data_IF_802948236320
#
_entry.id   IF_802948236320
#
_cell.length_a   1.000
_cell.length_b   1.000
_cell.length_c   1.000
_cell.angle_alpha   90.00
_cell.angle_beta   90.00
_cell.angle_gamma   90.00
#
_symmetry.space_group_name_H-M   'P 1'
#
loop_
_entity.id
_entity.type
_entity.pdbx_description
1 polymer ?
#
# COMPACT_ATOMS: atom_id res chain seq x y z
N UNK A 1 -27.76 -4.77 0.98
CA UNK A 1 -26.61 -4.11 0.48
C UNK A 1 -26.75 -4.29 -1.20
N UNK A 2 -27.06 -3.75 -1.94
CA UNK A 2 -27.03 -4.33 -3.51
C UNK A 2 -25.22 -4.24 -3.77
N UNK A 3 -25.30 -5.83 -3.97
CA UNK A 3 -23.67 -6.42 -4.58
C UNK A 3 -23.05 -5.63 -5.13
N UNK A 4 -23.32 -4.52 -6.06
CA UNK A 4 -22.32 -3.42 -7.02
C UNK A 4 -22.00 -2.24 -5.86
N UNK A 5 -22.15 -2.01 -4.97
CA UNK A 5 -22.20 -1.19 -3.92
C UNK A 5 -21.23 -2.10 -2.92
N UNK A 6 -21.37 -3.10 -2.78
CA UNK A 6 -20.66 -3.90 -1.54
C UNK A 6 -18.94 -3.68 -2.35
N UNK A 7 -19.55 -4.45 -3.66
CA UNK A 7 -18.05 -3.93 -4.42
C UNK A 7 -16.65 -3.01 -4.84
N UNK A 8 -17.74 -2.07 -5.07
CA UNK A 8 -17.42 -0.70 -4.87
C UNK A 8 -16.61 -0.07 -3.70
N UNK A 9 -17.29 -0.05 -2.21
CA UNK A 9 -16.48 -0.05 -1.15
C UNK A 9 -15.28 -0.86 -1.02
N UNK A 10 -15.03 -2.44 -1.17
CA UNK A 10 -14.07 -3.05 -1.14
C UNK A 10 -13.03 -2.80 -1.81
N UNK A 11 -13.04 -2.60 -3.08
CA UNK A 11 -12.23 -1.88 -4.16
C UNK A 11 -11.40 -0.30 -3.87
N UNK A 12 -13.11 0.04 -3.40
CA UNK A 12 -12.12 2.00 -2.75
C UNK A 12 -11.19 1.90 -1.58
N UNK A 13 -11.63 0.74 -0.36
CA UNK A 13 -10.66 0.54 0.44
C UNK A 13 -9.56 -0.74 0.29
N UNK A 14 -9.09 -1.17 -0.58
CA UNK A 14 -8.08 -1.74 -0.92
C UNK A 14 -7.32 -0.97 -1.88
N UNK A 15 -7.84 0.46 -2.66
CA UNK A 15 -7.10 1.04 -3.24
C UNK A 15 -6.35 2.07 -2.37
N UNK A 16 -7.60 2.82 -1.49
CA UNK A 16 -6.96 3.97 -0.32
C UNK A 16 -5.97 3.34 1.00
N UNK A 17 -5.81 1.96 1.16
CA UNK A 17 -4.94 1.59 2.04
C UNK A 17 -3.56 1.35 1.87
N UNK A 18 -3.11 1.20 0.47
CA UNK A 18 -1.52 1.10 -0.01
C UNK A 18 -1.40 2.44 -0.08
N UNK A 19 -2.16 3.28 -1.21
CA UNK A 19 -2.03 4.61 -1.17
C UNK A 19 -1.82 5.33 0.03
N UNK A 20 -2.06 5.18 1.58
CA UNK A 20 -2.26 5.64 2.34
C UNK A 20 -0.54 5.09 2.91
N UNK A 21 -0.78 4.06 3.01
CA UNK A 21 1.21 3.52 3.76
C UNK A 21 2.01 4.00 2.32
N UNK A 22 1.78 4.59 1.40
CA UNK A 22 3.36 5.11 0.34
C UNK A 22 3.05 6.46 0.22
N UNK A 23 2.15 7.49 0.48
CA UNK A 23 2.56 8.59 0.83
C UNK A 23 3.05 8.79 2.62
N UNK A 24 3.08 7.85 3.27
CA UNK A 24 3.34 8.11 5.04
C UNK A 24 4.61 7.92 4.63
N UNK A 25 5.00 6.28 4.01
CA UNK A 25 6.47 5.88 3.87
C UNK A 25 7.26 6.84 2.99
N UNK A 26 6.64 7.54 2.08
CA UNK A 26 7.51 8.41 1.57
C UNK A 26 7.90 9.77 2.14
N UNK A 27 6.79 10.37 3.11
CA UNK A 27 7.25 11.59 4.14
C UNK A 27 8.58 10.74 4.98
N UNK A 28 8.18 9.88 5.60
CA UNK A 28 9.23 9.52 6.44
C UNK A 28 10.42 9.15 5.46
N UNK A 29 10.60 8.70 4.70
CA UNK A 29 11.82 8.01 4.32
C UNK A 29 12.94 9.61 3.43
N UNK A 30 12.36 10.67 3.57
CA UNK A 30 12.77 11.99 3.10
C UNK A 30 13.26 12.58 4.10
N UNK A 31 12.38 12.12 4.71
CA UNK A 31 13.20 12.71 6.57
C UNK A 31 13.98 12.05 6.78
N UNK A 32 14.28 11.24 6.97
CA UNK A 32 15.46 9.90 7.38
C UNK A 32 16.17 10.45 6.64
N UNK A 33 16.31 10.70 5.00
CA UNK A 33 17.38 10.70 4.43
C UNK A 33 17.53 12.27 4.62
N UNK A 34 17.06 13.31 4.62
CA UNK A 34 17.48 14.19 5.06
C UNK A 34 18.19 14.59 6.28
N UNK A 35 18.17 13.56 7.56
CA UNK A 35 18.91 13.14 8.76
C UNK A 35 20.03 12.92 8.25
N UNK A 36 20.35 11.83 7.92
CA UNK A 36 21.58 10.99 7.26
C UNK A 36 21.15 10.68 6.01
N UNK A 37 21.90 11.47 5.19
CA UNK A 37 22.41 10.78 3.47
C UNK A 37 22.58 10.03 3.23
N UNK A 38 23.98 9.42 3.88
CA UNK A 38 24.71 8.31 3.72
C UNK A 38 23.93 7.05 4.19
N UNK A 39 22.42 7.25 4.93
CA UNK A 39 21.62 5.85 4.81
C UNK A 39 20.90 5.99 3.63
N UNK A 40 21.52 6.62 2.65
CA UNK A 40 19.98 6.42 1.55
C UNK A 40 20.41 4.80 0.86
N UNK A 41 21.09 4.06 0.68
CA UNK A 41 20.72 2.60 0.23
C UNK A 41 19.81 1.75 1.08
N UNK A 42 20.28 1.97 2.13
CA UNK A 42 19.61 1.35 3.19
C UNK A 42 18.33 1.73 3.14
N UNK A 43 17.81 2.66 3.28
CA UNK A 43 16.67 3.13 3.39
C UNK A 43 15.88 3.48 1.66
N UNK A 44 16.26 3.27 1.02
CA UNK A 44 15.62 2.87 -0.16
C UNK A 44 15.08 1.47 -0.30
N UNK A 45 15.99 0.32 -0.32
CA UNK A 45 15.71 -1.01 -0.01
C UNK A 45 14.62 -1.15 1.13
N UNK A 46 14.55 -0.52 2.44
CA UNK A 46 13.43 -0.90 3.40
C UNK A 46 12.39 -0.33 2.58
N UNK A 47 12.54 1.17 2.36
CA UNK A 47 11.01 1.59 1.57
C UNK A 47 10.66 0.37 0.56
N UNK A 48 11.37 0.21 -0.38
CA UNK A 48 10.91 -0.95 -1.70
C UNK A 48 10.13 -2.33 -1.13
N UNK A 49 10.62 -2.48 -0.21
CA UNK A 49 10.50 -3.84 0.99
C UNK A 49 8.61 -3.52 1.44
N UNK A 50 8.57 -2.54 1.93
CA UNK A 50 7.44 -2.02 2.48
C UNK A 50 6.43 -1.54 1.70
N UNK A 51 6.60 -1.18 0.67
CA UNK A 51 5.82 -0.50 -0.68
C UNK A 51 5.51 -2.03 -1.27
N UNK A 52 6.25 -2.98 -1.64
CA UNK A 52 6.01 -4.24 -1.91
C UNK A 52 5.04 -5.00 -1.02
N UNK A 53 5.43 -5.47 0.16
CA UNK A 53 4.36 -5.91 1.17
C UNK A 53 3.03 -5.52 1.21
N UNK A 54 3.12 -4.03 0.99
CA UNK A 54 1.43 -3.09 1.37
C UNK A 54 0.71 -3.52 0.04
N UNK A 55 1.72 -3.63 -1.02
CA UNK A 55 0.57 -3.98 -2.03
C UNK A 55 0.81 -5.46 -2.60
N UNK A 56 1.42 -6.43 -2.60
CA UNK A 56 0.86 -7.64 -2.34
C UNK A 56 -0.83 -8.04 -1.28
N UNK A 57 -0.66 -7.39 -0.36
CA UNK A 57 -1.56 -7.70 0.90
C UNK A 57 -2.90 -7.22 -0.21
N UNK A 58 -3.01 -5.47 -0.78
CA UNK A 58 -4.37 -5.23 -1.42
C UNK A 58 -4.00 -6.10 -2.60
N UNK A 59 -3.34 -7.22 -3.62
CA UNK A 59 -3.27 -7.90 -4.45
C UNK A 59 -4.32 -9.12 -3.99
N UNK A 60 -3.60 -9.10 -2.55
CA UNK A 60 -4.38 -10.88 -1.85
C UNK A 60 -6.26 -10.68 -1.93
N UNK A 61 -6.17 -9.12 -1.34
CA UNK A 61 -7.91 -8.72 -0.92
C UNK A 61 -8.54 -8.43 -2.34
N UNK A 62 -7.82 -8.50 -3.19
CA UNK A 62 -8.70 -8.21 -4.70
C UNK A 62 -9.01 -9.66 -5.03
N UNK A 63 -8.39 -10.70 -5.17
CA UNK A 63 -8.38 -11.61 -5.57
C UNK A 63 -9.53 -12.36 -4.76
N UNK A 64 -9.16 -12.55 -3.23
CA UNK A 64 -10.28 -12.95 -2.36
C UNK A 64 -11.85 -12.19 -2.71
N UNK A 65 -12.09 -10.49 -3.01
CA UNK A 65 -13.08 -10.54 -3.09
C UNK A 65 -13.92 -10.67 -4.19
N UNK A 66 -12.91 -10.65 -5.78
CA UNK A 66 -12.75 -11.62 -6.69
C UNK A 66 -13.69 -13.06 -6.72
N UNK A 67 -13.10 -13.61 -5.91
CA UNK A 67 -13.17 -14.99 -5.90
C UNK A 67 -15.18 -15.03 -4.85
N UNK A 68 -15.18 -14.31 -4.15
CA UNK A 68 -16.26 -14.04 -3.36
C UNK A 68 -17.62 -13.88 -4.26
N UNK A 69 -17.46 -12.53 -5.14
CA UNK A 69 -18.56 -12.04 -5.73
C UNK A 69 -18.25 -12.19 -7.54
N UNK A 70 -17.72 -13.44 -7.74
CA UNK A 70 -17.29 -13.78 -9.13
C UNK A 70 -18.50 -14.37 -9.45
#
# INVERSE_FOLDING_TARGET
>A
MDRNLALLLIFAICIAVPAWVFATCGKFSITALARNPSASPRIFITMIIVMVFAQALAIIAMLVAFQLFG
#
